data_IF_891818941673
#
_entry.id   IF_891818941673
#
_cell.length_a   1.000
_cell.length_b   1.000
_cell.length_c   1.000
_cell.angle_alpha   90.00
_cell.angle_beta   90.00
_cell.angle_gamma   90.00
#
_symmetry.space_group_name_H-M   'P 1'
#
loop_
_entity.id
_entity.type
_entity.pdbx_description
1 polymer ?
#
# COMPACT_ATOMS: atom_id res chain seq x y z
N UNK A 1 28.98 -15.68 8.01
CA UNK A 1 28.92 -14.86 9.17
C UNK A 1 29.59 -13.14 8.69
N UNK A 2 29.54 -12.60 8.14
CA UNK A 2 27.64 -11.62 8.71
C UNK A 2 27.54 -10.79 8.04
N UNK A 3 25.78 -10.96 7.60
CA UNK A 3 25.26 -9.67 6.87
C UNK A 3 25.07 -8.37 7.34
N UNK A 4 25.66 -7.81 6.69
CA UNK A 4 26.28 -6.24 6.71
C UNK A 4 25.37 -5.27 6.32
N UNK A 5 24.43 -5.13 6.87
CA UNK A 5 22.68 -3.93 6.65
C UNK A 5 22.58 -3.72 7.98
N UNK A 6 23.48 -2.60 8.07
CA UNK A 6 23.59 -1.31 9.05
C UNK A 6 22.98 -0.85 8.31
N UNK A 7 21.69 -0.48 8.87
CA UNK A 7 20.31 0.44 9.09
C UNK A 7 19.79 1.26 8.40
N UNK A 8 19.36 0.33 6.75
CA UNK A 8 18.39 0.79 5.79
C UNK A 8 16.85 0.25 6.33
N UNK A 9 16.35 -0.73 6.89
CA UNK A 9 15.21 -1.05 7.43
C UNK A 9 14.58 -0.09 8.09
N UNK A 10 14.57 -0.06 8.79
CA UNK A 10 13.69 0.73 10.21
C UNK A 10 13.15 1.82 9.28
N UNK A 11 13.54 2.84 8.82
CA UNK A 11 12.87 3.78 8.17
C UNK A 11 12.02 3.85 7.08
N UNK A 12 13.11 2.76 6.19
CA UNK A 12 12.37 2.43 4.64
C UNK A 12 11.23 1.58 4.64
N UNK A 13 11.48 0.85 5.72
CA UNK A 13 9.92 -0.36 6.13
C UNK A 13 8.57 0.44 6.23
N UNK A 14 9.53 2.01 7.48
CA UNK A 14 7.85 2.78 7.77
C UNK A 14 7.51 3.31 6.81
N UNK A 15 8.38 3.88 5.99
CA UNK A 15 7.79 4.87 4.80
C UNK A 15 7.10 3.50 3.88
N UNK A 16 7.36 2.50 3.77
CA UNK A 16 6.83 1.35 2.51
C UNK A 16 5.70 1.10 3.71
N UNK A 17 5.30 0.92 5.04
CA UNK A 17 4.25 1.11 5.51
C UNK A 17 3.24 1.45 5.28
N UNK A 18 3.82 3.33 5.18
CA UNK A 18 3.05 4.27 4.80
C UNK A 18 2.14 4.36 3.63
N UNK A 19 3.04 3.89 2.73
CA UNK A 19 2.46 4.08 1.53
C UNK A 19 1.56 2.98 0.99
N UNK A 20 1.94 1.67 1.93
CA UNK A 20 0.82 0.43 1.97
C UNK A 20 -0.09 0.98 2.41
N UNK A 21 -0.44 1.39 3.44
CA UNK A 21 -1.54 1.83 4.52
C UNK A 21 -2.69 3.23 3.28
N UNK A 22 -1.76 3.99 2.73
CA UNK A 22 -2.40 5.10 1.85
C UNK A 22 -3.22 4.53 0.69
N UNK A 23 -2.39 3.75 0.19
CA UNK A 23 -2.80 2.52 -0.86
C UNK A 23 -4.07 1.75 -0.84
N UNK A 24 -4.18 1.08 0.51
CA UNK A 24 -5.31 0.25 1.34
C UNK A 24 -6.47 0.96 1.06
N UNK A 25 -5.94 2.32 2.08
CA UNK A 25 -7.36 3.05 2.38
C UNK A 25 -7.98 3.80 1.07
N UNK A 26 -7.40 4.10 0.22
CA UNK A 26 -7.76 4.80 -1.52
C UNK A 26 -8.16 3.15 -2.13
N UNK A 27 -7.77 2.27 -1.86
CA UNK A 27 -8.66 1.34 -2.69
C UNK A 27 -10.31 0.61 -1.94
N UNK A 28 -10.17 0.91 -0.22
CA UNK A 28 -11.19 0.93 0.19
C UNK A 28 -12.42 1.69 0.07
N UNK A 29 -11.85 3.17 -0.32
CA UNK A 29 -12.61 4.43 -0.54
C UNK A 29 -13.68 4.33 -2.33
N UNK A 30 -12.71 3.75 -2.96
CA UNK A 30 -12.58 3.42 -4.39
C UNK A 30 -13.94 2.26 -4.73
N UNK A 31 -13.88 1.52 -3.63
CA UNK A 31 -14.34 0.53 -3.65
C UNK A 31 -15.70 0.18 -3.04
N UNK A 32 -15.68 1.01 -1.94
CA UNK A 32 -17.30 1.72 -1.11
C UNK A 32 -18.11 2.53 -2.59
N UNK A 33 -17.44 3.37 -3.43
CA UNK A 33 -18.36 4.21 -4.28
C UNK A 33 -18.23 3.27 -5.50
N UNK A 34 -17.88 2.21 -5.91
CA UNK A 34 -18.26 1.14 -6.50
C UNK A 34 -19.77 0.26 -6.04
N UNK A 35 -19.31 -0.16 -4.71
CA UNK A 35 -20.71 -0.42 -4.23
C UNK A 35 -22.00 0.30 -4.41
N UNK A 36 -21.57 1.95 -4.31
CA UNK A 36 -22.49 3.11 -4.59
C UNK A 36 -23.26 3.08 -6.04
N UNK A 37 -22.20 2.53 -6.94
CA UNK A 37 -22.30 2.38 -8.58
C UNK A 37 -21.85 4.25 -8.91
N UNK A 38 -20.99 4.89 -8.42
CA UNK A 38 -20.14 5.83 -8.23
C UNK A 38 -19.14 5.71 -9.35
N UNK A 39 -18.44 4.66 -9.69
CA UNK A 39 -17.60 4.35 -10.33
C UNK A 39 -17.65 2.90 -11.12
N UNK A 40 -16.94 2.60 -12.17
CA UNK A 40 -17.51 1.49 -13.22
C UNK A 40 -16.33 0.03 -12.84
N UNK A 41 -15.25 0.37 -11.77
CA UNK A 41 -14.31 -0.89 -11.51
C UNK A 41 -14.22 -1.27 -10.36
N UNK A 42 -13.43 -2.40 -9.53
CA UNK A 42 -13.22 -2.32 -8.38
C UNK A 42 -11.38 -2.41 -8.48
N UNK A 43 -10.30 -1.72 -7.38
CA UNK A 43 -9.55 -1.86 -7.49
C UNK A 43 -9.11 -3.11 -6.23
N UNK A 44 -8.31 -3.29 -6.48
CA UNK A 44 -7.08 -4.66 -5.57
C UNK A 44 -6.12 -3.91 -5.20
N UNK A 45 -5.48 -4.62 -4.12
CA UNK A 45 -3.95 -4.33 -4.00
C UNK A 45 -3.11 -5.23 -4.66
N UNK A 46 -1.83 -4.83 -5.33
CA UNK A 46 -1.30 -5.50 -6.12
C UNK A 46 0.66 -5.18 -5.58
N UNK A 47 1.32 -6.21 -5.67
CA UNK A 47 2.47 -6.15 -5.64
C UNK A 47 3.39 -4.58 -5.66
N UNK A 48 2.62 -3.52 -6.12
CA UNK A 48 2.98 -2.86 -6.48
C UNK A 48 2.48 -1.62 -5.11
N UNK A 49 1.88 -2.15 -4.61
CA UNK A 49 1.43 -1.41 -3.39
C UNK A 49 2.21 -0.76 -2.21
N UNK A 50 3.72 -0.91 -2.03
CA UNK A 50 4.70 -0.37 -1.46
C UNK A 50 5.35 0.19 -1.91
N UNK A 51 5.69 0.44 -3.37
CA UNK A 51 6.49 0.87 -4.20
C UNK A 51 5.93 2.37 -4.54
#
# INVERSE_FOLDING_TARGET
LQHNKTYGSNIEDKYRMKVYLDNRYFIARHNARYAEGLVSFKLSLNKYADE
#
